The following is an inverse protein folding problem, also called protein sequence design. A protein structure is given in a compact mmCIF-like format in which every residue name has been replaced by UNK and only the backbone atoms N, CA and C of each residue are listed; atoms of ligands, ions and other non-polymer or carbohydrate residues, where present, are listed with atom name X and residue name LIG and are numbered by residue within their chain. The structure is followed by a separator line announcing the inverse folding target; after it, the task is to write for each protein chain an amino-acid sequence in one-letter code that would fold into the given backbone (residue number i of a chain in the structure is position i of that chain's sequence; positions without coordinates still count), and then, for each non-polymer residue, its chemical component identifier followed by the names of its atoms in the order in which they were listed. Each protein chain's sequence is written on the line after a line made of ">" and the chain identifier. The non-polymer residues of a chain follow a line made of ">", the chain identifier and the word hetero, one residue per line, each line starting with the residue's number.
data_IF_764208984992
#
_entry.id   IF_764208984992
#
_cell.length_a   1.000
_cell.length_b   1.000
_cell.length_c   1.000
_cell.angle_alpha   90.00
_cell.angle_beta   90.00
_cell.angle_gamma   90.00
#
_symmetry.space_group_name_H-M   'P 1'
#
loop_
_entity.id
_entity.type
_entity.pdbx_description
1 polymer ?
#
# COMPACT_ATOMS: atom_id res chain seq x y z
N UNK A 1 -3.76 -9.56 2.13
CA UNK A 1 -5.58 -10.42 2.42
C UNK A 1 -6.11 -8.52 2.65
N UNK A 2 -7.23 -9.04 2.17
CA UNK A 2 -8.22 -7.66 1.89
C UNK A 2 -8.36 -7.04 3.36
N UNK A 3 -8.31 -7.86 4.56
CA UNK A 3 -8.31 -6.95 6.03
C UNK A 3 -7.29 -6.27 5.88
N UNK A 4 -5.75 -6.55 5.73
CA UNK A 4 -4.89 -6.00 5.67
C UNK A 4 -4.55 -4.58 4.79
N UNK A 5 -5.33 -5.08 3.34
CA UNK A 5 -5.30 -3.76 2.82
C UNK A 5 -5.79 -2.79 3.37
N UNK A 6 -7.13 -2.94 3.67
CA UNK A 6 -8.02 -1.79 4.60
C UNK A 6 -7.37 -1.48 5.53
N UNK A 7 -6.26 -2.28 6.70
CA UNK A 7 -5.63 -1.62 7.65
C UNK A 7 -5.55 -0.61 6.89
N UNK A 8 -4.12 -0.74 6.08
CA UNK A 8 -2.94 0.05 5.23
C UNK A 8 -3.74 1.32 4.43
N UNK A 9 -4.34 1.32 4.05
CA UNK A 9 -5.14 2.14 2.92
C UNK A 9 -6.02 2.52 3.01
N UNK A 10 -7.26 2.03 4.31
CA UNK A 10 -8.52 2.69 4.41
C UNK A 10 -8.63 3.13 5.88
N UNK A 11 -8.16 2.34 6.69
CA UNK A 11 -8.69 2.68 8.37
C UNK A 11 -7.37 1.73 9.29
N UNK A 12 -6.51 2.35 9.83
CA UNK A 12 -5.75 1.47 10.78
C UNK A 12 -4.76 1.98 11.00
N UNK A 13 -3.39 1.95 9.83
CA UNK A 13 -2.06 2.40 10.16
C UNK A 13 -2.42 3.91 10.23
N UNK A 14 -3.55 4.42 9.75
CA UNK A 14 -3.61 5.68 9.80
C UNK A 14 -3.52 6.48 11.03
N UNK A 15 -4.25 5.72 12.11
CA UNK A 15 -4.11 6.26 13.10
C UNK A 15 -2.70 6.31 14.55
N UNK A 16 -1.48 6.01 13.62
CA UNK A 16 -0.45 5.35 13.91
C UNK A 16 0.68 6.81 13.40
N UNK A 17 0.47 7.00 12.25
CA UNK A 17 1.21 7.94 11.19
C UNK A 17 0.11 9.45 10.85
N UNK A 18 -0.75 9.84 11.68
CA UNK A 18 -1.90 10.45 11.24
C UNK A 18 -1.35 11.98 10.16
N UNK A 19 -0.01 11.96 10.32
CA UNK A 19 0.29 13.41 9.27
C UNK A 19 0.36 12.84 8.12
N UNK A 20 1.13 11.62 8.03
CA UNK A 20 1.33 11.12 6.59
C UNK A 20 0.61 10.96 5.88
N UNK A 21 -0.93 10.75 7.23
CA UNK A 21 -2.02 10.17 6.57
C UNK A 21 -3.18 11.13 6.07
N UNK A 22 -2.68 12.21 6.60
CA UNK A 22 -3.15 13.63 6.12
C UNK A 22 -3.07 13.98 4.53
N UNK A 23 -1.51 13.27 4.20
CA UNK A 23 -0.79 13.82 3.08
C UNK A 23 -1.36 12.43 1.59
N UNK A 24 -1.34 11.26 2.35
CA UNK A 24 -2.58 10.57 2.07
C UNK A 24 -3.74 10.65 1.26
N UNK A 25 -4.24 11.65 2.03
CA UNK A 25 -6.04 11.96 1.93
C UNK A 25 -5.81 12.72 0.85
N UNK A 26 -5.06 13.89 0.62
CA UNK A 26 -4.98 15.20 0.06
C UNK A 26 -5.43 15.02 -1.40
N UNK A 27 -5.01 13.93 -2.39
CA UNK A 27 -5.33 13.89 -3.82
C UNK A 27 -6.95 13.73 -3.60
N UNK A 28 -7.42 12.88 -3.13
CA UNK A 28 -8.37 12.10 -3.18
C UNK A 28 -9.77 13.12 -2.39
N UNK A 29 -10.89 13.40 -3.08
CA UNK A 29 -11.78 14.22 -2.71
C UNK A 29 -12.99 13.83 -1.91
N UNK A 30 -13.33 14.74 -0.47
CA UNK A 30 -14.09 13.48 0.69
C UNK A 30 -15.19 12.74 0.41
N UNK A 31 -15.81 12.72 -0.79
CA UNK A 31 -17.00 12.57 -1.34
C UNK A 31 -16.58 10.47 -1.85
N UNK A 32 -15.11 10.93 -2.37
CA UNK A 32 -14.62 9.39 -2.41
C UNK A 32 -13.71 8.39 -2.13
N UNK A 33 -13.51 9.05 -0.37
CA UNK A 33 -12.99 8.42 0.50
C UNK A 33 -12.97 7.30 1.18
N UNK A 34 -14.45 6.73 0.73
CA UNK A 34 -15.03 5.56 1.47
C UNK A 34 -14.42 4.14 0.81
N UNK A 35 -13.51 4.65 -0.60
CA UNK A 35 -12.59 3.41 -1.06
C UNK A 35 -11.54 3.82 -1.48
N UNK A 36 -10.85 3.98 -1.21
CA UNK A 36 -9.27 4.69 -1.17
C UNK A 36 -8.40 4.39 -2.03
N UNK A 37 -8.47 2.64 -2.09
CA UNK A 37 -7.53 1.38 -3.49
C UNK A 37 -7.95 2.19 -4.51
N UNK A 38 -9.48 1.91 -4.72
CA UNK A 38 -10.57 2.26 -5.62
C UNK A 38 -10.47 3.50 -5.94
N UNK A 39 -10.41 5.10 -5.61
CA UNK A 39 -10.29 6.11 -6.05
C UNK A 39 -8.88 6.68 -6.06
N UNK A 40 -7.98 5.86 -5.46
CA UNK A 40 -6.36 6.36 -6.09
C UNK A 40 -6.18 5.30 -7.59
N UNK A 41 -6.74 3.87 -7.80
CA UNK A 41 -6.44 3.43 -8.84
C UNK A 41 -6.95 4.12 -10.25
N UNK A 42 -8.12 4.54 -10.45
CA UNK A 42 -9.08 5.37 -10.70
C UNK A 42 -8.06 6.52 -11.31
N UNK A 43 -7.45 7.28 -10.66
CA UNK A 43 -6.42 8.43 -10.88
C UNK A 43 -5.03 7.70 -11.55
N UNK A 44 -4.63 6.74 -11.40
CA UNK A 44 -3.99 6.19 -11.55
C UNK A 44 -3.42 5.33 -12.84
N UNK A 45 -4.88 5.17 -13.21
CA UNK A 45 -5.41 4.18 -14.91
C UNK A 45 -5.84 5.68 -15.74
N UNK A 46 -5.77 6.72 -14.95
CA UNK A 46 -6.45 8.07 -16.53
C UNK A 46 -5.57 8.54 -16.80
N UNK A 47 -6.24 9.56 -17.85
CA UNK A 47 -5.48 9.84 -18.98
C UNK A 47 -5.26 11.70 -18.46
N UNK A 48 -5.39 11.85 -17.25
CA UNK A 48 -4.85 13.03 -16.65
C UNK A 48 -3.57 12.75 -15.76
N UNK A 49 -2.83 12.98 -16.73
CA UNK A 49 -0.83 13.16 -16.10
C UNK A 49 -0.99 13.55 -14.79
N UNK A 50 -1.17 14.85 -14.77
CA UNK A 50 -1.58 15.70 -13.59
C UNK A 50 -1.66 14.82 -12.19
N UNK A 51 -3.00 14.71 -12.48
CA UNK A 51 -3.39 14.08 -11.57
C UNK A 51 -2.59 12.29 -10.80
N UNK A 52 -2.45 11.46 -11.96
CA UNK A 52 -1.91 10.48 -11.76
C UNK A 52 -0.41 10.73 -10.84
N UNK A 53 0.09 11.88 -11.53
CA UNK A 53 1.79 11.76 -11.08
C UNK A 53 1.26 12.08 -9.17
N UNK A 54 0.63 13.54 -8.91
CA UNK A 54 -0.24 13.88 -7.98
C UNK A 54 -0.70 12.17 -6.78
N UNK A 55 -1.39 11.32 -7.72
CA UNK A 55 -2.23 10.27 -7.10
C UNK A 55 -0.99 9.46 -6.86
N UNK A 56 0.09 9.31 -7.71
CA UNK A 56 1.39 8.32 -7.50
C UNK A 56 2.20 8.97 -6.77
N UNK A 57 2.68 10.02 -6.26
CA UNK A 57 3.28 10.80 -5.66
C UNK A 57 2.92 10.70 -3.43
N UNK A 58 1.75 10.57 -3.68
CA UNK A 58 1.14 10.75 -2.47
C UNK A 58 0.54 9.56 -1.70
N UNK A 59 0.66 8.05 -2.86
CA UNK A 59 0.37 6.56 -2.65
C UNK A 59 1.91 5.97 -2.17
N UNK A 60 2.71 6.47 -2.93
CA UNK A 60 4.33 6.26 -2.88
C UNK A 60 4.93 6.67 -1.13
N UNK A 61 4.39 7.60 -1.37
CA UNK A 61 4.99 8.14 0.09
C UNK A 61 4.29 8.06 1.47
N UNK A 62 2.71 7.43 1.04
CA UNK A 62 2.94 6.91 2.60
C UNK A 62 3.43 6.11 2.76
N UNK A 63 3.65 4.98 1.82
CA UNK A 63 4.08 3.72 1.88
C UNK A 63 5.70 3.72 2.54
N UNK A 64 6.67 5.10 1.71
CA UNK A 64 8.37 4.99 2.74
C UNK A 64 7.75 6.05 3.44
N UNK A 65 6.98 6.05 4.34
CA UNK A 65 7.11 7.12 5.64
C UNK A 65 6.30 6.41 6.32
N UNK A 66 5.89 4.90 6.01
CA UNK A 66 5.49 3.67 7.04
C UNK A 66 6.32 2.95 6.77
N UNK A 67 7.12 2.32 6.00
CA UNK A 67 8.04 1.22 5.97
C UNK A 67 8.89 0.92 7.87
N UNK A 68 9.68 2.09 8.35
CA UNK A 68 10.51 1.77 9.40
C UNK A 68 9.79 2.61 10.30
N UNK A 69 10.40 2.30 11.58
CA UNK A 69 10.24 1.69 12.85
C UNK A 69 10.39 3.62 13.23
N UNK A 70 11.76 4.19 12.17
CA UNK A 70 12.09 5.43 12.35
C UNK A 70 12.06 5.98 10.91
N UNK A 71 11.41 6.82 10.93
CA UNK A 71 11.07 7.46 9.64
C UNK A 71 12.30 7.70 8.42
N UNK A 72 12.77 7.33 7.41
CA UNK A 72 13.53 7.65 6.77
C UNK A 72 13.00 8.42 5.67
N UNK A 73 13.76 9.58 6.05
CA UNK A 73 13.74 11.00 5.28
C UNK A 73 14.07 10.69 3.35
N UNK A 74 15.22 9.83 3.35
CA UNK A 74 15.94 9.31 1.96
C UNK A 74 14.77 8.64 1.24
N UNK A 75 13.84 7.30 2.10
CA UNK A 75 12.69 6.55 1.46
C UNK A 75 11.78 7.45 0.90
N UNK A 76 11.37 8.70 1.60
CA UNK A 76 10.28 9.62 1.52
C UNK A 76 10.82 10.30 -0.08
N UNK A 77 12.08 11.04 0.18
CA UNK A 77 12.42 11.61 -0.81
C UNK A 77 13.06 11.02 -2.26
N UNK A 78 13.06 9.41 -2.57
CA UNK A 78 12.72 8.76 -3.43
C UNK A 78 11.57 9.05 -4.26
N UNK A 79 10.50 9.19 -3.28
CA UNK A 79 8.67 8.96 -3.76
C UNK A 79 8.47 10.31 -4.38
N UNK A 80 9.10 11.56 -4.02
CA UNK A 80 9.16 12.97 -4.14
C UNK A 80 10.12 13.34 -5.39
N UNK A 81 10.96 12.65 -5.51
CA UNK A 81 12.15 13.21 -6.59
C UNK A 81 11.89 12.11 -7.79
N UNK A 82 11.39 10.81 -7.49
CA UNK A 82 11.59 9.75 -8.51
C UNK A 82 9.97 9.40 -9.07
N UNK A 83 9.60 10.24 -10.31
CA UNK A 83 8.37 10.86 -10.98
C UNK A 83 8.07 9.25 -11.22
N UNK A 84 9.11 8.42 -12.10
CA UNK A 84 9.07 7.15 -12.61
C UNK A 84 8.42 6.17 -11.53
N UNK A 85 10.12 5.84 -10.55
CA UNK A 85 9.18 5.17 -9.64
C UNK A 85 7.94 4.77 -9.19
N UNK A 86 7.60 6.70 -8.25
CA UNK A 86 6.01 7.01 -8.13
C UNK A 86 5.35 6.27 -8.75
N UNK A 87 5.47 6.48 -10.42
CA UNK A 87 3.75 5.79 -11.33
C UNK A 87 4.11 4.81 -11.09
N UNK A 88 4.99 4.09 -11.61
CA UNK A 88 5.58 2.51 -11.31
C UNK A 88 4.68 2.11 -10.24
N UNK A 89 5.33 1.99 -9.16
CA UNK A 89 5.47 1.49 -7.73
C UNK A 89 3.70 1.66 -7.35
N UNK A 90 2.93 3.10 -7.80
CA UNK A 90 1.53 3.18 -7.17
C UNK A 90 1.14 2.60 -8.02
N UNK A 91 0.78 2.36 -9.64
CA UNK A 91 -0.23 1.90 -10.43
C UNK A 91 0.13 0.34 -10.02
N UNK A 92 1.06 -0.30 -10.39
CA UNK A 92 1.21 -1.85 -9.83
C UNK A 92 1.02 -2.53 -8.77
N UNK A 93 0.64 -1.70 -7.82
CA UNK A 93 0.62 -1.75 -6.38
C UNK A 93 -1.29 -2.01 -6.53
N UNK A 94 -1.53 -0.27 -6.70
CA UNK A 94 -3.00 -0.15 -6.98
C UNK A 94 -3.72 -1.35 -7.54
N UNK A 95 -3.10 -1.57 -9.35
CA UNK A 95 -3.38 -2.61 -9.94
C UNK A 95 -3.52 -4.07 -9.19
N UNK A 96 -3.28 -4.76 -8.44
CA UNK A 96 -3.03 -5.57 -7.80
C UNK A 96 -4.10 -5.66 -6.68
N UNK A 97 -4.11 -4.94 -5.47
CA UNK A 97 -4.81 -4.69 -4.78
C UNK A 97 -6.50 -4.73 -4.94
N UNK A 98 -6.60 -3.86 -5.46
CA UNK A 98 -7.93 -4.17 -6.58
C UNK A 98 -8.28 -4.77 -7.26
N UNK A 99 -7.54 -5.96 -7.72
CA UNK A 99 -7.97 -7.47 -8.22
C UNK A 99 -7.71 -8.16 -6.87
N UNK A 100 -7.55 -8.01 -6.04
CA UNK A 100 -7.78 -9.58 -5.16
C UNK A 100 -6.13 -9.88 -5.53
N UNK A 101 -4.87 -9.31 -5.54
CA UNK A 101 -3.61 -10.22 -6.34
C UNK A 101 -4.11 -11.10 -7.33
N UNK A 102 -4.90 -11.12 -7.81
CA UNK A 102 -5.86 -12.05 -8.92
C UNK A 102 -5.86 -13.56 -8.35
N UNK A 103 -6.41 -13.70 -6.88
CA UNK A 103 -6.10 -15.05 -6.54
C UNK A 103 -7.64 -15.52 -6.36
N UNK A 104 -7.81 -16.53 -6.61
CA UNK A 104 -9.38 -17.59 -6.18
C UNK A 104 -10.07 -16.68 -5.20
N UNK A 105 -9.39 -16.55 -4.01
CA UNK A 105 -9.85 -16.23 -2.70
C UNK A 105 -8.73 -15.37 -1.87
N UNK A 106 -9.61 -14.86 -0.91
CA UNK A 106 -8.70 -14.19 -0.14
C UNK A 106 -7.66 -14.97 0.99
N UNK A 107 -7.63 -16.31 0.79
CA UNK A 107 -6.67 -17.22 1.69
C UNK A 107 -6.88 -18.46 0.82
N UNK A 108 -6.08 -18.29 -0.05
CA UNK A 108 -5.10 -18.88 -1.29
C UNK A 108 -4.03 -19.77 -0.57
N UNK A 109 -2.81 -18.75 -0.62
CA UNK A 109 -1.80 -18.83 0.24
C UNK A 109 -1.91 -19.85 1.46
N UNK A 110 -2.73 -19.96 2.51
CA UNK A 110 -3.09 -20.31 3.84
C UNK A 110 -3.60 -21.67 3.10
N UNK A 111 -4.66 -21.64 2.56
CA UNK A 111 -5.57 -23.12 2.12
C UNK A 111 -4.04 -24.16 1.16
N UNK A 112 -3.19 -23.14 0.89
CA UNK A 112 -2.33 -24.17 -0.12
C UNK A 112 -0.50 -24.35 0.50
N UNK A 113 -0.84 -23.79 1.85
CA UNK A 113 0.72 -23.82 2.23
C UNK A 113 1.55 -25.11 2.90
N UNK A 114 0.71 -26.42 2.77
CA UNK A 114 1.15 -27.91 2.86
C UNK A 114 1.64 -28.13 1.79
N UNK A 115 1.66 -27.30 0.33
CA UNK A 115 2.53 -27.75 -0.71
C UNK A 115 4.04 -26.93 -0.66
N UNK A 116 4.56 -26.03 0.35
CA UNK A 116 5.71 -25.81 0.46
C UNK A 116 6.18 -26.37 2.32
N UNK A 117 5.46 -27.49 2.80
CA UNK A 117 5.97 -28.19 4.04
C UNK A 117 6.96 -28.36 4.20
N UNK A 118 7.77 -29.23 3.35
CA UNK A 118 8.97 -29.41 3.08
C UNK A 118 10.15 -29.17 2.25
N UNK A 119 9.71 -27.27 2.27
CA UNK A 119 10.57 -26.06 2.28
C UNK A 119 11.39 -25.62 2.98
N UNK A 120 12.64 -25.75 3.71
CA UNK A 120 13.26 -25.13 4.83
C UNK A 120 12.55 -23.80 4.53
N UNK A 121 12.71 -22.60 5.41
CA UNK A 121 12.42 -21.67 5.36
C UNK A 121 12.33 -20.84 6.33
N UNK A 122 12.67 -19.90 6.53
CA UNK A 122 12.56 -18.76 8.08
C UNK A 122 11.69 -17.45 7.50
N UNK A 123 10.44 -17.63 8.36
CA UNK A 123 9.95 -16.06 8.85
C UNK A 123 10.55 -14.88 9.50
N UNK A 124 10.51 -13.98 8.92
CA UNK A 124 11.54 -13.02 9.37
C UNK A 124 10.29 -11.65 9.75
N UNK A 125 9.94 -11.43 10.43
CA UNK A 125 8.86 -10.07 10.78
C UNK A 125 9.43 -9.30 12.18
N UNK A 126 9.40 -7.66 11.80
CA UNK A 126 8.61 -6.57 12.30
C UNK A 126 7.79 -6.81 13.53
N UNK A 127 7.77 -6.46 14.35
CA UNK A 127 6.81 -6.06 15.74
C UNK A 127 6.51 -5.49 15.66
N UNK A 128 7.10 -4.23 14.82
CA UNK A 128 6.40 -3.08 15.12
C UNK A 128 6.12 -2.46 13.51
N UNK A 129 5.76 -3.42 12.21
CA UNK A 129 5.49 -3.36 10.78
C UNK A 129 3.93 -2.82 11.07
N UNK A 130 4.21 -1.65 10.28
CA UNK A 130 2.59 -1.23 10.61
C UNK A 130 1.51 -1.35 8.76
N UNK A 131 3.09 -1.85 8.31
CA UNK A 131 2.31 -2.23 6.57
C UNK A 131 1.74 -3.35 6.17
N UNK A 132 2.60 -4.50 6.87
CA UNK A 132 2.11 -5.57 6.85
C UNK A 132 2.07 -6.74 8.67
N UNK A 133 0.99 -5.79 9.44
CA UNK A 133 1.09 -6.41 10.67
C UNK A 133 1.18 -8.14 10.63
N UNK A 134 1.88 -7.88 12.02
CA UNK A 134 2.64 -9.01 12.39
C UNK A 134 1.59 -10.73 12.35
N UNK A 135 0.42 -10.07 13.06
CA UNK A 135 -0.87 -10.96 12.71
C UNK A 135 -0.68 -11.80 11.54
N UNK A 136 -0.33 -12.27 10.37
CA UNK A 136 -0.31 -12.78 9.37
C UNK A 136 1.51 -13.41 8.92
N UNK A 137 2.07 -13.12 9.86
CA UNK A 137 3.40 -13.97 10.04
C UNK A 137 3.11 -15.29 10.46
#
# INVERSE_FOLDING_TARGET
>A
RRKELLWFYQEGASMIFPDAWDKYLEPIPVGERGDLMSAYHRRLTGNNEEEKLKAATAWSVWEMATSRLYVDPASIARATDDAKFAVAFARIEAHYFVNGAFMNDDEQLLKNADKIKDIPGVIVQGRYDVVCPARSA
#
